data_IF_246441224384
#
_entry.id   IF_246441224384
#
_cell.length_a   1.000
_cell.length_b   1.000
_cell.length_c   1.000
_cell.angle_alpha   90.00
_cell.angle_beta   90.00
_cell.angle_gamma   90.00
#
_symmetry.space_group_name_H-M   'P 1'
#
loop_
_entity.id
_entity.type
_entity.pdbx_description
1 polymer ?
#
# COMPACT_ATOMS: atom_id res chain seq x y z
N UNK A 1 -35.17 13.88 34.57
CA UNK A 1 -34.55 13.11 33.43
C UNK A 1 -35.27 12.24 33.15
N UNK A 2 -36.27 12.16 32.01
CA UNK A 2 -36.89 11.39 31.75
C UNK A 2 -36.18 10.06 30.82
N UNK A 3 -37.01 8.69 30.72
CA UNK A 3 -35.99 7.62 29.94
C UNK A 3 -36.39 7.82 28.77
N UNK A 4 -37.23 8.64 28.42
CA UNK A 4 -36.56 9.06 26.82
C UNK A 4 -35.48 10.09 26.30
N UNK A 5 -35.28 10.66 27.64
CA UNK A 5 -34.15 12.09 26.90
C UNK A 5 -32.36 10.49 26.83
N UNK A 6 -32.45 9.69 27.63
CA UNK A 6 -31.02 8.74 27.52
C UNK A 6 -31.12 7.93 26.02
N UNK A 7 -32.81 7.60 25.50
CA UNK A 7 -32.45 7.25 24.23
C UNK A 7 -32.23 7.87 23.00
N UNK A 8 -32.18 9.17 23.18
CA UNK A 8 -31.82 10.14 22.30
C UNK A 8 -30.37 10.28 21.57
N UNK A 9 -29.68 10.20 22.89
CA UNK A 9 -28.33 10.47 22.86
C UNK A 9 -27.23 9.10 22.52
N UNK A 10 -28.01 7.78 21.97
CA UNK A 10 -27.34 6.69 21.62
C UNK A 10 -27.54 6.69 20.24
N UNK A 11 -28.22 7.37 19.46
CA UNK A 11 -28.40 7.56 18.17
C UNK A 11 -27.47 8.75 17.45
N UNK A 12 -26.02 9.23 17.66
CA UNK A 12 -25.24 9.91 17.14
C UNK A 12 -24.05 9.32 17.05
N UNK A 13 -23.58 9.13 15.56
CA UNK A 13 -22.15 8.84 15.10
C UNK A 13 -21.68 7.48 15.66
N UNK A 14 -22.24 6.39 14.29
CA UNK A 14 -21.35 5.22 14.05
C UNK A 14 -20.83 5.48 12.30
N UNK A 15 -21.11 6.66 11.76
CA UNK A 15 -20.72 6.31 10.33
C UNK A 15 -19.37 7.28 10.57
N UNK A 16 -18.51 7.86 10.93
CA UNK A 16 -17.19 8.49 11.57
C UNK A 16 -16.17 7.47 11.49
N UNK A 17 -16.19 6.24 12.38
CA UNK A 17 -15.34 5.26 12.78
C UNK A 17 -15.19 4.34 11.08
N UNK A 18 -16.28 4.14 10.91
CA UNK A 18 -15.92 3.55 9.21
C UNK A 18 -15.27 3.95 7.98
N UNK A 19 -15.51 5.07 8.56
CA UNK A 19 -14.29 5.94 7.36
C UNK A 19 -13.19 5.68 7.60
N UNK A 20 -12.98 6.11 8.62
CA UNK A 20 -11.40 6.58 9.41
C UNK A 20 -10.23 5.05 9.42
N UNK A 21 -11.38 4.27 9.48
CA UNK A 21 -10.96 2.49 9.08
C UNK A 21 -10.55 2.59 7.94
N UNK A 22 -11.57 2.76 6.89
CA UNK A 22 -11.29 2.30 5.29
C UNK A 22 -10.31 3.36 4.97
N UNK A 23 -9.86 4.92 5.25
CA UNK A 23 -8.91 5.54 4.66
C UNK A 23 -7.34 5.39 5.21
N UNK A 24 -7.48 4.53 6.49
CA UNK A 24 -6.02 4.18 6.91
C UNK A 24 -5.35 2.68 6.43
N UNK A 25 -6.45 1.90 6.04
CA UNK A 25 -6.54 0.98 5.52
C UNK A 25 -5.94 1.25 4.09
N UNK A 26 -6.58 2.18 3.17
CA UNK A 26 -6.50 2.54 2.18
C UNK A 26 -4.77 2.80 1.75
N UNK A 27 -4.59 4.40 2.45
CA UNK A 27 -2.94 4.71 2.76
C UNK A 27 -1.72 3.65 3.13
N UNK A 28 -2.06 2.43 3.54
CA UNK A 28 -0.94 1.30 3.83
C UNK A 28 -0.98 0.75 2.74
N UNK A 29 -2.35 0.69 1.79
CA UNK A 29 -2.20 -0.05 0.89
C UNK A 29 -1.18 0.32 -0.55
N UNK A 30 -1.76 1.24 -0.38
CA UNK A 30 -0.98 2.89 -1.31
C UNK A 30 0.55 2.66 -1.24
N UNK A 31 0.70 2.88 0.32
CA UNK A 31 2.25 2.55 0.84
C UNK A 31 3.06 1.25 0.57
N UNK A 32 2.36 0.35 0.31
CA UNK A 32 2.99 -0.70 -0.02
C UNK A 32 3.28 -1.18 -1.27
N UNK A 33 2.32 -0.63 -2.51
CA UNK A 33 2.46 -0.39 -3.69
C UNK A 33 3.69 -0.04 -3.87
N UNK A 34 3.85 1.21 -3.41
CA UNK A 34 4.54 2.17 -3.63
C UNK A 34 6.00 1.68 -3.53
N UNK A 35 6.30 1.44 -2.06
CA UNK A 35 7.77 0.67 -1.58
C UNK A 35 7.92 -0.85 -2.60
N UNK A 36 7.03 -1.25 -2.79
CA UNK A 36 7.22 -2.43 -3.61
C UNK A 36 7.70 -2.07 -5.22
N UNK A 37 6.78 -1.14 -5.51
CA UNK A 37 7.48 -0.51 -7.27
C UNK A 37 9.17 0.03 -7.11
N UNK A 38 9.33 0.40 -5.78
CA UNK A 38 11.04 1.23 -5.52
C UNK A 38 11.63 -0.26 -5.83
N UNK A 39 11.16 -1.39 -4.92
CA UNK A 39 12.32 -2.56 -4.93
C UNK A 39 11.98 -3.18 -6.19
N UNK A 40 11.11 -3.33 -7.13
CA UNK A 40 10.68 -3.80 -8.36
C UNK A 40 11.93 -3.00 -9.19
N UNK A 41 11.81 -1.71 -9.44
CA UNK A 41 12.55 -0.63 -10.18
C UNK A 41 13.54 -1.07 -10.18
N UNK A 42 14.32 -1.31 -8.90
CA UNK A 42 15.84 -1.54 -8.61
C UNK A 42 16.41 -2.71 -9.26
N UNK A 43 15.48 -3.50 -9.46
CA UNK A 43 15.23 -5.27 -9.71
C UNK A 43 15.49 -5.32 -11.18
N UNK A 44 14.95 -4.73 -11.74
CA UNK A 44 14.91 -4.91 -13.24
C UNK A 44 16.89 -3.71 -13.48
N UNK A 45 16.95 -3.00 -13.37
CA UNK A 45 18.35 -2.37 -13.15
C UNK A 45 19.47 -3.19 -12.65
N UNK A 46 19.29 -4.12 -12.05
CA UNK A 46 20.40 -5.07 -11.21
C UNK A 46 20.45 -6.22 -12.80
N UNK A 47 19.32 -6.33 -13.17
CA UNK A 47 19.33 -7.17 -14.49
C UNK A 47 19.55 -8.98 -13.61
N UNK A 48 18.69 -8.77 -12.36
CA UNK A 48 17.90 -9.93 -11.92
C UNK A 48 17.81 -11.53 -12.85
N UNK A 49 18.42 -12.59 -13.14
CA UNK A 49 18.41 -13.27 -13.60
C UNK A 49 17.48 -14.64 -13.65
N UNK A 50 17.63 -14.69 -12.39
CA UNK A 50 16.33 -15.44 -11.68
C UNK A 50 14.80 -15.07 -10.74
N UNK A 51 14.42 -15.42 -11.26
CA UNK A 51 12.81 -14.81 -11.27
C UNK A 51 12.26 -15.38 -9.73
N UNK A 52 13.06 -16.47 -9.13
CA UNK A 52 12.72 -17.10 -7.28
C UNK A 52 12.99 -16.01 -6.69
N UNK A 53 14.25 -15.62 -7.17
CA UNK A 53 15.02 -14.70 -6.01
C UNK A 53 14.49 -13.04 -6.54
N UNK A 54 13.99 -12.55 -7.59
CA UNK A 54 13.46 -11.57 -7.64
C UNK A 54 12.12 -11.60 -6.53
N UNK A 55 11.15 -12.69 -6.92
CA UNK A 55 10.43 -12.95 -6.38
C UNK A 55 10.37 -12.67 -4.78
N UNK A 56 11.35 -13.46 -4.02
CA UNK A 56 11.57 -13.53 -2.78
C UNK A 56 12.22 -12.14 -2.48
N UNK A 57 13.40 -11.88 -3.00
CA UNK A 57 13.97 -9.84 -2.47
C UNK A 57 12.25 -8.80 -2.72
N UNK A 58 11.43 -8.41 -3.40
CA UNK A 58 10.33 -8.48 -3.71
C UNK A 58 9.25 -8.58 -1.89
N UNK A 59 8.75 -10.14 -1.76
CA UNK A 59 8.59 -10.01 -0.65
C UNK A 59 9.13 -10.23 0.80
N UNK A 60 10.47 -10.37 1.00
CA UNK A 60 11.11 -9.66 1.70
C UNK A 60 11.13 -8.34 2.21
N UNK A 61 11.48 -7.34 0.86
CA UNK A 61 11.07 -5.93 0.88
C UNK A 61 9.68 -5.81 1.51
N UNK A 62 8.57 -5.99 1.16
CA UNK A 62 7.21 -6.15 1.44
C UNK A 62 6.85 -6.80 2.70
N UNK A 63 7.94 -8.08 3.33
CA UNK A 63 7.72 -7.94 5.02
C UNK A 63 8.52 -6.98 5.89
N UNK A 64 9.90 -6.84 5.40
CA UNK A 64 10.41 -5.31 6.03
C UNK A 64 9.94 -4.44 6.26
N UNK A 65 9.61 -3.85 5.28
CA UNK A 65 8.30 -2.94 5.33
C UNK A 65 7.64 -2.59 5.97
N UNK A 66 6.58 -3.74 6.12
CA UNK A 66 5.57 -3.97 7.23
C UNK A 66 5.67 -3.93 8.40
N UNK A 67 7.00 -4.60 8.90
CA UNK A 67 7.46 -4.80 10.25
C UNK A 67 8.13 -3.48 10.65
N UNK A 68 8.68 -2.95 10.15
CA UNK A 68 9.13 -1.39 10.08
C UNK A 68 7.91 -0.54 10.57
N UNK A 69 7.13 -0.41 9.44
CA UNK A 69 5.80 0.29 10.07
C UNK A 69 4.77 -0.09 11.08
N UNK A 70 4.63 -1.09 11.39
CA UNK A 70 3.98 -1.67 12.59
C UNK A 70 5.14 -0.86 13.76
N UNK A 71 6.06 -1.29 13.96
CA UNK A 71 7.02 -1.09 14.66
C UNK A 71 6.98 0.52 14.88
N UNK A 72 6.72 1.50 14.24
CA UNK A 72 6.86 2.53 14.23
C UNK A 72 5.49 3.00 14.67
N UNK A 73 4.64 2.43 14.55
CA UNK A 73 3.08 2.69 14.60
C UNK A 73 2.63 2.45 16.31
N UNK A 74 3.87 1.14 16.97
CA UNK A 74 3.90 1.09 18.18
C UNK A 74 4.19 2.47 19.10
N UNK A 75 5.48 2.29 18.65
CA UNK A 75 6.47 3.40 19.25
C UNK A 75 5.49 4.67 19.27
N UNK A 76 4.97 5.34 18.14
CA UNK A 76 3.86 6.33 18.14
C UNK A 76 3.07 6.15 19.65
N UNK A 77 2.20 4.95 19.71
CA UNK A 77 0.87 4.90 20.46
C UNK A 77 1.96 4.85 22.06
N UNK A 78 2.83 4.08 22.14
CA UNK A 78 3.64 4.53 23.68
C UNK A 78 4.13 5.57 23.91
N UNK A 79 4.64 6.45 23.02
CA UNK A 79 4.57 8.29 22.81
C UNK A 79 2.93 9.04 23.49
N UNK A 80 2.38 8.74 23.33
CA UNK A 80 0.90 9.48 22.79
C UNK A 80 0.22 9.46 23.91
N UNK A 81 0.39 7.96 24.16
CA UNK A 81 -0.32 7.21 25.64
C UNK A 81 -0.19 7.43 26.99
N UNK A 82 1.28 7.48 26.80
CA UNK A 82 2.48 7.61 28.16
C UNK A 82 2.40 6.37 28.84
N UNK A 83 1.73 4.88 28.18
CA UNK A 83 1.42 4.07 29.02
C UNK A 83 2.36 2.57 28.55
N UNK A 84 2.85 1.56 29.22
CA UNK A 84 3.84 0.08 29.00
C UNK A 84 2.28 -0.31 27.98
N UNK A 85 3.09 -0.98 26.65
CA UNK A 85 2.33 -1.30 26.07
C UNK A 85 2.54 -3.19 26.20
N UNK A 86 1.57 -3.63 25.99
CA UNK A 86 1.18 -4.74 25.79
C UNK A 86 0.73 -5.59 24.44
N UNK A 87 1.16 -7.25 24.55
CA UNK A 87 1.28 -8.10 23.69
C UNK A 87 -0.32 -7.78 22.27
N UNK A 88 -1.05 -7.40 22.97
CA UNK A 88 -2.13 -7.01 22.13
C UNK A 88 -1.86 -5.52 21.56
N UNK A 89 -1.53 -4.79 22.09
CA UNK A 89 -1.12 -3.53 21.22
C UNK A 89 -0.42 -4.08 20.06
N UNK A 90 0.75 -5.32 20.12
CA UNK A 90 1.44 -5.46 19.17
C UNK A 90 0.74 -6.06 18.29
N UNK A 91 -0.01 -7.22 18.57
CA UNK A 91 -0.74 -7.64 17.44
C UNK A 91 -2.19 -6.66 17.10
N UNK A 92 -2.34 -5.73 17.32
CA UNK A 92 -3.20 -4.80 16.69
C UNK A 92 -2.64 -4.13 15.50
N UNK A 93 -1.48 -3.64 15.56
CA UNK A 93 -0.25 -2.83 15.30
C UNK A 93 0.05 -3.61 13.85
N UNK A 94 0.34 -5.04 14.06
CA UNK A 94 0.36 -5.76 12.96
C UNK A 94 -0.28 -6.29 12.06
N UNK A 95 -1.62 -6.34 12.62
CA UNK A 95 -2.51 -6.67 11.89
C UNK A 95 -3.39 -5.15 10.91
N UNK A 96 -3.17 -4.36 11.63
CA UNK A 96 -3.68 -2.36 11.00
C UNK A 96 -2.58 -2.47 9.97
N UNK A 97 -1.56 -2.77 9.98
CA UNK A 97 -0.93 -2.60 8.73
C UNK A 97 -0.28 -3.86 7.90
N UNK A 98 -1.09 -4.90 7.92
CA UNK A 98 -1.50 -5.91 6.87
C UNK A 98 -1.99 -5.37 5.10
N UNK A 99 -2.31 -4.29 5.32
CA UNK A 99 -2.53 -3.67 3.57
C UNK A 99 -1.53 -3.70 3.46
N UNK A 100 -0.16 -3.88 4.21
CA UNK A 100 1.06 -2.99 3.18
C UNK A 100 2.05 -4.80 2.77
N UNK A 101 1.81 -5.27 3.28
CA UNK A 101 2.13 -7.05 2.64
C UNK A 101 1.56 -7.41 1.84
N UNK A 102 0.01 -7.27 2.08
CA UNK A 102 -1.00 -8.10 0.56
C UNK A 102 -0.86 -7.09 -0.37
N UNK A 103 -0.48 -5.71 -0.64
CA UNK A 103 -0.35 -4.93 -1.78
C UNK A 103 1.43 -5.78 -2.56
N UNK A 104 2.36 -5.26 -1.63
CA UNK A 104 3.63 -6.11 -1.74
C UNK A 104 2.97 -7.61 -2.46
N UNK A 105 2.43 -8.29 -2.57
CA UNK A 105 2.46 -9.37 -2.70
C UNK A 105 1.37 -9.46 -4.35
N UNK A 106 0.43 -8.41 -4.45
CA UNK A 106 -0.08 -8.64 -5.68
C UNK A 106 0.66 -7.50 -6.63
N UNK A 107 1.79 -6.35 -6.15
CA UNK A 107 2.48 -6.32 -6.71
C UNK A 107 3.40 -7.09 -7.38
N UNK A 108 3.75 -7.94 -6.79
CA UNK A 108 4.64 -9.50 -6.74
C UNK A 108 4.14 -10.34 -7.84
N UNK A 109 3.01 -10.46 -8.24
CA UNK A 109 2.09 -12.22 -9.11
C UNK A 109 2.88 -11.68 -10.08
N UNK A 110 3.11 -10.80 -11.00
CA UNK A 110 4.03 -10.54 -12.55
C UNK A 110 5.44 -11.70 -12.22
N UNK A 111 5.96 -11.81 -11.55
CA UNK A 111 7.47 -11.83 -11.46
C UNK A 111 7.49 -13.09 -10.63
N UNK A 112 6.16 -14.29 -10.79
CA UNK A 112 6.27 -15.81 -11.04
C UNK A 112 5.76 -16.11 -12.22
N UNK A 113 5.54 -15.12 -13.21
CA UNK A 113 4.93 -15.72 -14.47
C UNK A 113 6.98 -15.99 -15.12
N UNK A 114 7.72 -15.73 -14.95
CA UNK A 114 8.82 -16.46 -15.77
C UNK A 114 8.87 -18.46 -15.98
N UNK A 115 8.43 -18.40 -13.97
CA UNK A 115 8.93 -19.90 -13.54
C UNK A 115 8.10 -20.75 -14.72
N UNK A 116 6.27 -20.25 -15.17
CA UNK A 116 5.54 -20.46 -15.70
C UNK A 116 6.11 -20.55 -17.31
N UNK A 117 7.17 -19.92 -17.37
CA UNK A 117 7.87 -20.16 -19.35
C UNK A 117 7.17 -19.03 -19.87
N UNK A 118 6.19 -18.47 -19.43
CA UNK A 118 5.54 -17.30 -19.63
C UNK A 118 6.43 -16.29 -20.56
N UNK A 119 7.34 -15.31 -19.51
CA UNK A 119 7.71 -14.40 -20.53
C UNK A 119 9.58 -14.65 -19.81
N UNK A 120 10.56 -13.38 -20.03
CA UNK A 120 11.63 -13.52 -19.45
C UNK A 120 11.34 -12.52 -17.61
N UNK A 121 12.14 -12.51 -16.93
CA UNK A 121 12.48 -12.03 -15.47
C UNK A 121 12.57 -10.84 -15.85
N UNK A 122 12.91 -9.86 -17.00
CA UNK A 122 12.81 -8.18 -17.03
C UNK A 122 11.86 -8.02 -17.53
N UNK A 123 11.29 -8.56 -18.40
CA UNK A 123 9.67 -8.35 -18.85
C UNK A 123 8.65 -8.60 -17.96
N UNK A 124 8.81 -9.79 -17.01
CA UNK A 124 8.05 -9.35 -15.38
C UNK A 124 8.15 -8.48 -14.54
N UNK A 125 9.03 -8.13 -14.70
CA UNK A 125 9.90 -6.89 -13.49
C UNK A 125 8.94 -5.43 -13.71
N UNK A 126 9.31 -5.45 -15.09
CA UNK A 126 8.78 -4.31 -16.04
C UNK A 126 6.70 -4.26 -15.50
N UNK A 127 6.12 -5.58 -16.13
CA UNK A 127 4.69 -6.01 -15.76
C UNK A 127 4.49 -5.66 -14.24
N UNK A 128 5.26 -6.19 -13.37
CA UNK A 128 4.72 -5.68 -12.27
C UNK A 128 4.77 -3.81 -11.68
N UNK A 129 5.89 -3.06 -12.34
CA UNK A 129 5.55 -2.40 -11.74
C UNK A 129 4.47 -1.47 -12.99
N UNK A 130 4.41 -2.28 -14.25
CA UNK A 130 3.24 -1.47 -15.12
C UNK A 130 1.70 -2.09 -13.79
N UNK A 131 1.32 -3.41 -13.34
CA UNK A 131 0.43 -3.52 -12.58
C UNK A 131 0.79 -2.28 -11.26
N UNK A 132 1.55 -1.89 -10.45
CA UNK A 132 1.59 -1.11 -9.74
C UNK A 132 0.89 0.57 -9.85
N UNK A 133 1.85 0.83 -11.26
CA UNK A 133 0.70 1.98 -11.62
C UNK A 133 -1.00 1.88 -11.65
N UNK A 134 -1.09 1.00 -12.53
CA UNK A 134 -3.16 0.67 -12.90
C UNK A 134 -3.39 0.62 -11.45
N UNK A 135 -3.02 -0.16 -10.56
CA UNK A 135 -3.72 -0.18 -9.35
C UNK A 135 -3.60 1.73 -8.80
N UNK A 136 -2.43 2.22 -8.46
CA UNK A 136 -2.12 3.18 -7.85
C UNK A 136 -3.47 4.56 -8.48
N UNK A 137 -3.64 4.44 -10.52
CA UNK A 137 -4.74 4.73 -11.07
C UNK A 137 -6.36 4.93 -10.70
N UNK A 138 -6.33 3.03 -10.17
CA UNK A 138 -7.73 2.33 -9.60
C UNK A 138 -7.90 3.54 -8.56
N UNK A 139 -6.91 2.83 -7.61
CA UNK A 139 -7.06 3.86 -6.31
C UNK A 139 -7.38 5.45 -6.07
N UNK A 140 -6.72 5.98 -6.83
CA UNK A 140 -7.13 7.47 -7.24
C UNK A 140 -8.38 7.74 -7.48
N UNK A 141 -8.60 6.79 -8.73
CA UNK A 141 -10.08 6.86 -9.17
C UNK A 141 -11.28 6.55 -8.61
N UNK A 142 -11.44 5.45 -7.88
CA UNK A 142 -12.14 5.36 -6.58
C UNK A 142 -12.37 6.13 -5.07
N UNK A 143 -11.05 6.91 -5.03
CA UNK A 143 -11.05 7.77 -3.89
C UNK A 143 -12.07 9.30 -4.32
N UNK A 144 -12.06 9.44 -6.17
CA UNK A 144 -12.52 10.85 -6.15
C UNK A 144 -14.50 9.57 -6.17
N UNK A 145 -14.39 8.86 -6.53
CA UNK A 145 -15.77 8.74 -6.74
C UNK A 145 -16.38 8.44 -5.19
N UNK A 146 -15.85 8.25 -4.13
CA UNK A 146 -15.91 8.21 -2.78
C UNK A 146 -16.50 9.29 -2.07
N UNK A 147 -15.74 10.45 -2.64
CA UNK A 147 -15.95 11.96 -2.71
C UNK A 147 -16.98 12.56 -3.31
N UNK A 148 -17.89 11.78 -3.91
CA UNK A 148 -19.27 12.32 -5.51
C UNK A 148 -18.38 13.41 -5.83
N UNK A 149 -17.21 13.59 -6.56
CA UNK A 149 -16.52 14.20 -7.15
C UNK A 149 -16.98 14.87 -8.30
N UNK A 150 -16.64 15.42 -9.66
CA UNK A 150 -17.14 15.69 -10.82
C UNK A 150 -16.35 14.56 -11.36
N UNK A 151 -16.35 14.08 -13.02
CA UNK A 151 -15.97 12.84 -13.40
C UNK A 151 -14.64 13.63 -14.12
N UNK A 152 -14.56 14.81 -14.57
CA UNK A 152 -13.32 15.43 -14.36
C UNK A 152 -12.21 15.25 -13.31
N UNK A 153 -12.84 15.62 -12.08
CA UNK A 153 -11.98 15.39 -10.68
C UNK A 153 -11.63 13.97 -10.45
N UNK A 154 -12.10 12.83 -10.61
CA UNK A 154 -11.71 11.84 -10.36
C UNK A 154 -10.75 10.92 -11.43
N UNK A 155 -10.70 11.78 -13.17
CA UNK A 155 -9.50 11.54 -13.88
C UNK A 155 -8.18 12.04 -13.34
N UNK A 156 -8.54 12.81 -12.93
CA UNK A 156 -7.43 14.10 -12.39
C UNK A 156 -6.87 12.97 -11.48
N UNK A 157 -7.21 13.05 -10.54
CA UNK A 157 -6.98 11.86 -9.13
C UNK A 157 -6.26 10.34 -9.85
N UNK A 158 -6.80 9.99 -10.61
CA UNK A 158 -6.38 8.89 -11.62
C UNK A 158 -5.09 8.97 -11.98
N UNK A 159 -5.45 10.59 -12.69
CA UNK A 159 -3.79 10.75 -13.28
C UNK A 159 -2.68 10.79 -12.40
N UNK A 160 -2.99 11.91 -11.38
CA UNK A 160 -2.16 12.06 -10.51
C UNK A 160 -1.71 10.58 -9.27
N UNK A 161 -2.32 9.67 -9.10
CA UNK A 161 -1.88 8.58 -8.38
C UNK A 161 -0.78 7.69 -9.60
N UNK A 162 -1.12 7.67 -10.45
CA UNK A 162 -0.72 6.91 -11.85
C UNK A 162 0.90 7.48 -12.14
N UNK A 163 1.02 9.13 -11.98
CA UNK A 163 1.51 9.73 -12.12
C UNK A 163 2.88 9.96 -10.99
N UNK A 164 1.95 9.63 -9.76
CA UNK A 164 3.31 9.08 -8.72
C UNK A 164 3.94 7.66 -9.22
N UNK A 165 3.69 6.51 -9.24
CA UNK A 165 3.86 5.75 -9.59
C UNK A 165 5.45 5.61 -11.15
N UNK A 166 4.56 6.38 -11.69
CA UNK A 166 5.43 6.46 -12.85
C UNK A 166 6.89 7.53 -12.72
N UNK A 167 7.22 8.12 -11.72
CA UNK A 167 7.59 9.09 -10.84
C UNK A 167 8.42 8.08 -10.18
N UNK A 168 8.11 7.21 -9.47
CA UNK A 168 8.70 6.23 -8.78
C UNK A 168 9.82 5.54 -9.72
N UNK A 169 9.22 4.60 -11.07
CA UNK A 169 10.29 4.20 -11.65
C UNK A 169 11.09 5.01 -12.45
N UNK A 170 10.88 6.23 -12.82
CA UNK A 170 11.63 7.04 -13.60
C UNK A 170 12.65 7.73 -12.82
N UNK A 171 12.83 7.77 -11.71
CA UNK A 171 13.82 8.44 -10.25
C UNK A 171 14.57 7.14 -10.42
N UNK A 172 14.23 5.68 -9.97
CA UNK A 172 15.48 4.94 -10.04
C UNK A 172 16.16 4.21 -11.53
N UNK A 173 15.27 4.68 -12.67
CA UNK A 173 16.12 4.77 -14.34
C UNK A 173 17.26 5.78 -13.90
N UNK A 174 17.06 7.05 -13.47
CA UNK A 174 17.70 8.20 -13.83
C UNK A 174 19.05 7.84 -12.82
N UNK A 175 18.59 7.31 -11.59
CA UNK A 175 19.60 7.36 -10.09
C UNK A 175 20.81 6.38 -11.04
N UNK A 176 20.17 5.60 -11.40
CA UNK A 176 21.12 4.02 -12.30
C UNK A 176 22.06 4.12 -13.35
N UNK A 177 21.31 5.49 -14.17
CA UNK A 177 22.03 5.98 -15.22
C UNK A 177 23.35 7.25 -15.21
N UNK A 178 23.23 7.83 -13.69
CA UNK A 178 23.99 8.99 -13.55
C UNK A 178 25.67 8.14 -12.98
#
# INVERSE_FOLDING_TARGET
MSVTEMKEVKGIDQPSQHRAVDSHTLSEFVYGIITGMVVIAALVQEREDTWWQAFLIIVSGAVAVWMAHAYAEIIGERLALRRRLTGSDFARAMRNSWPIITSGFVVAIPALLPGLGLMSVETSLTASNLVGIVILALVGYLAGTATKESQMYRILLAVGSAGVGVAVVAIEYIVHHL
#
